data_IF_610890094444
#
_entry.id   IF_610890094444
#
_cell.length_a   1.000
_cell.length_b   1.000
_cell.length_c   1.000
_cell.angle_alpha   90.00
_cell.angle_beta   90.00
_cell.angle_gamma   90.00
#
_symmetry.space_group_name_H-M   'P 1'
#
loop_
_entity.id
_entity.type
_entity.pdbx_description
1 polymer ?
#
# COMPACT_ATOMS: atom_id res chain seq x y z
N UNK A 1 -17.34 -12.51 -2.90
CA UNK A 1 -16.80 -13.10 -1.34
C UNK A 1 -16.29 -11.94 -0.76
N UNK A 2 -16.14 -12.43 0.54
CA UNK A 2 -16.07 -11.29 1.97
C UNK A 2 -14.47 -11.03 1.80
N UNK A 3 -14.03 -10.29 2.51
CA UNK A 3 -12.12 -10.01 2.70
C UNK A 3 -11.55 -11.56 3.14
N UNK A 4 -12.02 -11.87 4.67
CA UNK A 4 -11.89 -12.78 5.22
C UNK A 4 -11.68 -14.01 4.63
N UNK A 5 -12.55 -14.26 3.54
CA UNK A 5 -13.27 -15.89 2.90
C UNK A 5 -11.95 -14.95 1.17
N UNK A 6 -11.56 -14.38 1.44
CA UNK A 6 -10.39 -14.09 0.05
C UNK A 6 -9.46 -14.46 0.83
N UNK A 7 -8.94 -14.12 1.80
CA UNK A 7 -7.23 -14.53 2.71
C UNK A 7 -7.59 -16.02 2.95
N UNK A 8 -8.23 -16.56 3.01
CA UNK A 8 -8.87 -18.24 3.70
C UNK A 8 -8.34 -18.62 2.46
N UNK A 9 -9.12 -18.57 1.61
CA UNK A 9 -8.92 -19.56 -0.18
C UNK A 9 -7.77 -19.05 -0.50
N UNK A 10 -6.75 -17.96 -0.34
CA UNK A 10 -5.41 -17.70 -0.86
C UNK A 10 -4.80 -18.36 -0.20
N UNK A 11 -4.77 -18.58 1.06
CA UNK A 11 -4.04 -19.12 2.15
C UNK A 11 -4.10 -20.74 1.73
N UNK A 12 -5.22 -21.58 1.99
CA UNK A 12 -5.37 -22.76 1.76
C UNK A 12 -5.54 -23.40 0.86
N UNK A 13 -5.41 -22.64 -0.15
CA UNK A 13 -4.79 -23.04 -1.91
C UNK A 13 -3.33 -23.25 -2.31
N UNK A 14 -2.53 -22.03 -1.28
CA UNK A 14 -1.59 -22.42 -1.21
C UNK A 14 -0.64 -23.20 -0.56
N UNK A 15 -1.34 -23.70 0.92
CA UNK A 15 -0.86 -24.60 1.51
C UNK A 15 -0.83 -26.34 1.05
N UNK A 16 -1.87 -26.24 0.00
CA UNK A 16 -2.29 -27.36 -0.50
C UNK A 16 -1.42 -27.77 -1.89
N UNK A 17 -0.56 -26.61 -2.09
CA UNK A 17 0.84 -26.52 -3.01
C UNK A 17 1.98 -26.46 -1.55
N UNK A 18 1.81 -26.69 -0.91
CA UNK A 18 3.22 -26.94 0.08
C UNK A 18 3.93 -26.13 0.51
N UNK A 19 3.04 -24.79 -0.01
CA UNK A 19 3.66 -23.45 1.21
C UNK A 19 3.08 -23.68 2.33
N UNK A 20 4.04 -22.89 2.72
CA UNK A 20 3.84 -23.16 4.61
C UNK A 20 3.47 -21.55 5.44
N UNK A 21 2.63 -21.86 5.62
CA UNK A 21 2.50 -20.45 6.25
C UNK A 21 3.04 -19.46 7.53
N UNK A 22 3.56 -18.39 7.20
CA UNK A 22 4.74 -17.79 8.42
C UNK A 22 3.80 -16.35 8.46
N UNK A 23 3.95 -15.89 9.66
CA UNK A 23 3.33 -14.96 10.69
C UNK A 23 3.84 -13.71 9.58
N UNK A 24 2.89 -12.95 8.83
CA UNK A 24 2.98 -11.58 8.17
C UNK A 24 3.19 -10.36 9.50
N UNK A 25 4.25 -9.67 8.78
CA UNK A 25 5.31 -9.21 10.05
C UNK A 25 4.21 -7.68 10.49
N UNK A 26 5.01 -6.82 11.57
CA UNK A 26 4.92 -5.91 11.69
C UNK A 26 4.63 -4.50 10.64
N UNK A 27 4.10 -3.89 10.59
CA UNK A 27 4.90 -2.93 10.04
C UNK A 27 6.68 -2.38 10.06
N UNK A 28 6.83 -2.66 11.45
CA UNK A 28 8.22 -2.08 11.70
C UNK A 28 9.30 -2.97 11.17
N UNK A 29 10.41 -2.57 9.97
CA UNK A 29 11.27 -3.64 9.74
C UNK A 29 12.29 -3.59 11.17
N UNK A 30 13.15 -4.41 10.96
CA UNK A 30 14.03 -4.62 11.83
C UNK A 30 15.10 -3.39 12.57
N UNK A 31 15.85 -3.13 13.52
CA UNK A 31 16.51 -2.22 13.18
C UNK A 31 18.02 -2.04 12.58
N UNK A 32 18.27 -0.88 11.66
CA UNK A 32 19.01 -1.07 11.01
C UNK A 32 18.84 -1.43 8.72
N UNK A 33 17.80 -1.98 9.18
CA UNK A 33 16.82 -1.73 7.55
C UNK A 33 16.76 -0.59 7.05
N UNK A 34 17.05 -0.25 5.77
CA UNK A 34 17.11 0.65 5.01
C UNK A 34 15.54 1.74 5.30
N UNK A 35 14.56 0.59 4.92
CA UNK A 35 13.43 1.04 4.81
C UNK A 35 12.50 1.32 5.85
N UNK A 36 11.62 2.39 6.02
CA UNK A 36 11.16 3.04 7.16
C UNK A 36 10.14 2.20 7.70
N UNK A 37 9.18 1.85 6.52
CA UNK A 37 8.06 0.85 6.88
C UNK A 37 7.85 -0.33 5.89
N UNK A 38 7.74 -1.34 6.69
CA UNK A 38 7.48 -2.55 5.47
C UNK A 38 6.02 -1.73 4.13
N UNK A 39 6.78 -1.96 3.23
CA UNK A 39 6.04 -1.77 1.95
C UNK A 39 6.03 -2.91 0.85
N UNK A 40 6.35 -4.07 1.14
CA UNK A 40 6.17 -5.41 0.58
C UNK A 40 6.31 -6.55 1.19
N UNK A 41 5.74 -7.64 1.23
CA UNK A 41 5.77 -8.75 1.98
C UNK A 41 7.49 -9.54 1.34
N UNK A 42 7.75 -9.15 0.97
CA UNK A 42 9.70 -9.70 0.41
C UNK A 42 10.10 -8.77 1.60
N UNK A 43 10.08 -7.68 2.37
CA UNK A 43 11.38 -7.24 2.81
C UNK A 43 11.73 -8.05 4.20
N UNK A 44 10.87 -8.41 5.08
CA UNK A 44 11.22 -9.56 6.25
C UNK A 44 12.30 -10.89 5.86
N UNK A 45 11.54 -11.07 4.12
CA UNK A 45 12.13 -12.26 3.70
C UNK A 45 14.03 -12.40 2.89
N UNK A 46 14.23 -10.77 2.83
CA UNK A 46 15.10 -10.38 1.83
C UNK A 46 16.39 -11.00 2.59
N UNK A 47 16.49 -11.79 3.29
CA UNK A 47 17.79 -12.41 3.96
C UNK A 47 17.70 -13.61 2.79
N UNK A 48 16.28 -14.32 2.86
CA UNK A 48 16.00 -15.88 2.45
C UNK A 48 16.20 -15.70 0.97
N UNK A 49 15.67 -14.68 0.43
CA UNK A 49 15.61 -14.43 -1.05
C UNK A 49 17.29 -14.07 -1.63
N UNK A 50 17.65 -13.83 -0.88
CA UNK A 50 19.51 -13.56 -1.07
C UNK A 50 20.16 -14.83 -0.55
N UNK A 51 19.62 -16.07 -0.13
CA UNK A 51 20.09 -17.88 -0.40
C UNK A 51 20.21 -18.01 1.48
N UNK A 52 19.84 -17.14 2.47
CA UNK A 52 19.58 -17.83 3.89
C UNK A 52 18.43 -18.94 3.74
N UNK A 53 18.59 -19.88 3.85
CA UNK A 53 17.24 -21.03 4.60
C UNK A 53 16.46 -20.49 5.20
N UNK A 54 15.34 -20.61 5.16
CA UNK A 54 13.88 -20.15 5.85
C UNK A 54 13.81 -21.56 6.66
N UNK A 55 13.57 -21.08 8.14
CA UNK A 55 13.19 -22.41 9.03
C UNK A 55 11.64 -22.94 8.64
N UNK A 56 10.99 -22.89 7.94
CA UNK A 56 9.81 -23.36 7.52
C UNK A 56 10.05 -23.62 6.35
N UNK A 57 11.19 -23.86 5.69
CA UNK A 57 11.08 -24.50 4.17
C UNK A 57 11.49 -23.17 3.44
N UNK A 58 10.97 -23.83 2.00
CA UNK A 58 11.16 -23.33 0.70
C UNK A 58 10.24 -22.46 0.04
N UNK A 59 9.24 -22.87 0.38
CA UNK A 59 7.96 -22.56 0.06
C UNK A 59 7.11 -21.65 1.03
N UNK A 60 6.63 -20.13 1.18
CA UNK A 60 5.89 -19.58 1.65
C UNK A 60 5.06 -18.82 1.67
N UNK A 61 4.10 -18.83 2.23
CA UNK A 61 2.63 -17.63 2.22
C UNK A 61 2.30 -17.54 3.50
N UNK A 62 1.79 -15.64 3.40
CA UNK A 62 1.43 -14.57 4.46
C UNK A 62 0.31 -13.87 3.67
N UNK A 63 -0.05 -13.17 4.75
CA UNK A 63 -0.73 -11.70 4.28
C UNK A 63 0.08 -10.85 5.25
N UNK A 64 0.68 -9.79 4.27
CA UNK A 64 1.61 -8.88 4.62
C UNK A 64 1.26 -7.41 5.14
N UNK A 65 0.77 -7.07 6.23
CA UNK A 65 0.88 -5.15 6.74
C UNK A 65 1.56 -4.94 5.75
N UNK A 66 1.21 -3.66 4.67
CA UNK A 66 2.03 -3.00 4.40
C UNK A 66 1.75 -1.45 4.19
N UNK A 67 2.64 -0.60 4.06
CA UNK A 67 2.52 0.80 4.21
C UNK A 67 3.16 1.58 3.53
N UNK A 68 3.07 2.45 2.80
CA UNK A 68 3.24 3.01 1.17
C UNK A 68 3.42 4.57 1.69
N UNK A 69 4.34 5.25 1.78
CA UNK A 69 4.72 6.63 1.80
C UNK A 69 4.76 7.34 0.70
N UNK A 70 4.68 6.87 -0.70
CA UNK A 70 4.86 7.44 -1.69
C UNK A 70 3.87 7.35 -2.01
N UNK A 71 2.47 6.65 -1.65
CA UNK A 71 1.04 6.83 -2.70
C UNK A 71 0.01 7.81 -1.37
N UNK A 72 1.28 8.71 -0.56
CA UNK A 72 0.09 9.28 0.38
C UNK A 72 -0.53 10.64 -0.44
N UNK A 73 -0.23 11.28 -1.49
CA UNK A 73 -0.40 12.29 -2.21
C UNK A 73 -1.59 11.79 -2.94
N UNK A 74 -1.68 10.06 -3.98
CA UNK A 74 -2.57 10.10 -4.68
C UNK A 74 -3.59 9.31 -3.73
N UNK A 75 -3.52 9.29 -2.10
CA UNK A 75 -4.75 8.56 -1.42
C UNK A 75 -6.32 10.08 -1.70
N UNK A 76 -6.86 9.24 -1.88
CA UNK A 76 -8.07 9.84 -1.91
C UNK A 76 -8.69 9.84 -3.50
N UNK A 77 -8.05 9.08 -4.50
CA UNK A 77 -8.74 8.32 -5.40
C UNK A 77 -9.19 6.99 -5.36
N UNK A 78 -9.57 5.81 -5.80
CA UNK A 78 -10.34 4.59 -6.05
C UNK A 78 -9.40 3.56 -5.68
N UNK A 79 -7.93 3.85 -5.64
CA UNK A 79 -7.12 2.51 -5.74
C UNK A 79 -6.80 2.38 -4.71
N UNK A 80 -5.69 3.82 -4.28
CA UNK A 80 -4.58 3.61 -3.51
C UNK A 80 -5.08 3.89 -1.89
N UNK A 81 -4.23 3.38 -1.49
CA UNK A 81 -4.38 3.45 0.28
C UNK A 81 -3.01 3.56 0.75
N UNK A 82 -2.73 4.16 2.63
CA UNK A 82 -1.64 4.27 2.68
C UNK A 82 -1.09 3.10 3.15
N UNK A 83 -2.03 2.39 4.36
CA UNK A 83 -1.90 1.24 4.99
C UNK A 83 -3.01 0.24 3.81
N UNK A 84 -2.38 -1.68 3.61
CA UNK A 84 -3.08 -2.26 3.03
C UNK A 84 -2.12 -3.74 3.23
N UNK A 85 -3.47 -4.82 2.74
CA UNK A 85 -2.92 -6.15 3.24
C UNK A 85 -2.25 -6.42 1.91
N UNK A 86 -1.42 -7.18 1.48
CA UNK A 86 -0.32 -8.08 0.61
C UNK A 86 -0.73 -9.27 0.70
N UNK A 87 -1.41 -9.88 0.13
CA UNK A 87 -1.37 -11.77 -0.14
C UNK A 87 0.06 -11.74 -0.79
N UNK A 88 0.87 -12.72 -0.40
CA UNK A 88 1.94 -13.03 -0.77
C UNK A 88 2.35 -14.50 -0.74
N UNK A 89 3.53 -15.16 -1.48
CA UNK A 89 3.90 -16.34 -2.05
C UNK A 89 5.15 -15.78 -2.30
N UNK A 90 6.26 -17.22 -1.74
CA UNK A 90 7.63 -17.12 -1.92
C UNK A 90 7.85 -18.64 -2.33
N UNK A 91 8.99 -18.48 -3.24
CA UNK A 91 9.85 -19.69 -3.79
C UNK A 91 10.95 -19.29 -3.63
N UNK A 92 11.50 -20.22 -2.67
CA UNK A 92 12.84 -20.04 -2.48
C UNK A 92 14.27 -20.98 -2.87
N UNK A 93 14.59 -21.11 -4.61
CA UNK A 93 14.75 -21.42 -5.33
C UNK A 93 14.37 -22.76 -5.61
N UNK A 94 12.86 -22.74 -5.27
CA UNK A 94 12.16 -23.99 -5.45
C UNK A 94 11.10 -24.20 -6.81
N UNK A 95 10.72 -23.41 -7.32
CA UNK A 95 9.96 -23.46 -8.58
C UNK A 95 10.02 -22.10 -9.12
N UNK A 96 9.92 -21.44 -10.47
CA UNK A 96 10.19 -20.87 -11.12
C UNK A 96 9.20 -20.20 -11.47
N UNK A 97 8.78 -18.61 -12.27
CA UNK A 97 8.19 -18.04 -13.07
C UNK A 97 6.83 -18.77 -13.58
N UNK A 98 6.78 -19.96 -14.67
CA UNK A 98 5.81 -20.21 -15.36
C UNK A 98 5.20 -21.17 -14.42
N UNK A 99 5.41 -21.84 -13.16
CA UNK A 99 4.78 -22.55 -12.06
C UNK A 99 4.20 -21.70 -11.46
N UNK A 100 4.58 -20.33 -10.83
CA UNK A 100 4.24 -19.75 -9.92
C UNK A 100 2.51 -18.63 -11.04
N UNK A 101 3.01 -18.46 -12.27
CA UNK A 101 1.91 -17.49 -12.72
C UNK A 101 0.94 -18.79 -13.44
N UNK A 102 0.90 -20.18 -13.27
CA UNK A 102 0.16 -21.19 -13.41
C UNK A 102 -0.97 -21.37 -12.23
N UNK A 103 -0.35 -21.09 -11.05
CA UNK A 103 -1.00 -21.45 -9.96
C UNK A 103 -1.61 -19.72 -9.54
N UNK A 104 -0.65 -19.06 -10.39
CA UNK A 104 -1.69 -17.65 -10.15
C UNK A 104 -2.83 -17.28 -11.02
N UNK A 105 -2.94 -18.11 -12.14
CA UNK A 105 -4.22 -18.28 -12.92
C UNK A 105 -5.49 -19.21 -12.31
N UNK A 106 -4.76 -20.20 -11.91
CA UNK A 106 -5.58 -20.74 -11.00
C UNK A 106 -6.65 -20.95 -9.51
N UNK A 107 -6.06 -20.04 -9.12
CA UNK A 107 -6.50 -19.32 -7.91
C UNK A 107 -7.77 -18.24 -8.21
N UNK A 108 -7.21 -17.25 -9.51
CA UNK A 108 -8.17 -16.31 -9.84
C UNK A 108 -9.39 -16.81 -10.84
N UNK A 109 -9.11 -17.82 -11.73
CA UNK A 109 -10.25 -18.57 -12.34
C UNK A 109 -11.28 -19.39 -11.81
N UNK A 110 -10.57 -20.37 -10.89
CA UNK A 110 -11.13 -21.52 -10.31
C UNK A 110 -11.11 -21.25 -9.10
N UNK A 111 -10.24 -20.68 -7.94
CA UNK A 111 -10.48 -20.33 -6.67
C UNK A 111 -11.25 -19.11 -6.49
N UNK A 112 -11.37 -18.22 -7.25
CA UNK A 112 -12.25 -16.87 -7.22
C UNK A 112 -13.04 -16.81 -7.85
N UNK A 113 -13.28 -17.56 -8.98
CA UNK A 113 -14.26 -17.52 -9.97
C UNK A 113 -14.27 -16.90 -11.32
N UNK A 114 -13.11 -15.70 -11.62
CA UNK A 114 -12.79 -15.07 -12.38
C UNK A 114 -12.63 -14.96 -13.90
N UNK A 115 -13.81 -14.62 -14.51
CA UNK A 115 -13.96 -14.84 -15.69
C UNK A 115 -12.48 -14.76 -16.77
N UNK A 116 -12.03 -15.88 -17.20
CA UNK A 116 -10.72 -15.81 -18.11
C UNK A 116 -10.80 -14.34 -18.70
N UNK A 117 -11.87 -13.91 -19.37
CA UNK A 117 -12.03 -13.07 -20.59
C UNK A 117 -11.62 -11.69 -20.14
N UNK A 118 -11.83 -11.53 -18.55
CA UNK A 118 -11.49 -10.38 -17.72
C UNK A 118 -9.71 -10.17 -17.51
N UNK A 119 -8.97 -11.02 -17.73
CA UNK A 119 -7.63 -11.15 -17.51
C UNK A 119 -6.58 -10.46 -18.60
N UNK A 120 -5.88 -10.04 -18.40
CA UNK A 120 -4.80 -9.77 -18.88
C UNK A 120 -3.69 -9.78 -18.47
N UNK A 121 -2.02 -9.84 -18.89
CA UNK A 121 -1.11 -10.05 -18.37
C UNK A 121 -0.12 -9.24 -18.96
N UNK A 122 0.75 -8.69 -18.18
CA UNK A 122 2.03 -7.52 -18.66
C UNK A 122 3.43 -8.82 -18.34
N UNK A 123 4.29 -8.67 -19.37
CA UNK A 123 5.51 -9.36 -19.27
C UNK A 123 6.83 -8.52 -19.32
N UNK A 124 7.92 -8.91 -19.01
CA UNK A 124 9.22 -8.01 -18.82
C UNK A 124 9.58 -8.30 -20.74
N UNK A 125 9.71 -7.69 -21.50
CA UNK A 125 9.90 -8.01 -22.87
C UNK A 125 11.54 -7.50 -23.10
N UNK A 126 12.65 -7.66 -22.16
CA UNK A 126 14.01 -7.34 -22.18
C UNK A 126 14.56 -6.27 -22.67
N UNK A 127 15.92 -5.81 -22.16
CA UNK A 127 16.94 -4.71 -22.01
C UNK A 127 18.13 -5.17 -22.60
N UNK A 128 18.38 -4.15 -22.62
CA UNK A 128 20.46 -4.52 -22.97
C UNK A 128 21.10 -5.60 -21.84
N UNK A 129 20.59 -5.66 -20.66
CA UNK A 129 21.46 -6.76 -19.53
C UNK A 129 20.72 -7.85 -19.34
N UNK A 130 19.44 -7.70 -19.78
CA UNK A 130 18.44 -8.66 -19.43
C UNK A 130 17.49 -9.45 -20.51
N UNK A 131 17.38 -10.58 -21.32
CA UNK A 131 17.11 -10.82 -22.17
C UNK A 131 15.15 -11.11 -22.01
N UNK A 132 14.40 -10.65 -22.70
CA UNK A 132 12.71 -11.27 -22.48
C UNK A 132 12.10 -12.33 -21.83
N UNK A 133 11.64 -12.10 -20.78
CA UNK A 133 10.54 -13.32 -20.06
C UNK A 133 10.04 -14.39 -20.62
N UNK A 134 10.59 -15.33 -21.57
CA UNK A 134 10.15 -16.36 -22.66
C UNK A 134 9.07 -17.20 -22.27
N UNK A 135 9.53 -17.64 -20.32
CA UNK A 135 8.71 -18.75 -19.97
C UNK A 135 6.70 -18.22 -19.83
N UNK A 136 7.30 -16.98 -18.90
CA UNK A 136 5.92 -16.50 -18.58
C UNK A 136 4.82 -16.11 -20.01
N UNK A 137 5.49 -15.33 -20.83
CA UNK A 137 4.75 -15.18 -22.33
C UNK A 137 4.02 -16.59 -23.07
N UNK A 138 4.99 -17.78 -23.16
CA UNK A 138 4.62 -18.59 -23.62
C UNK A 138 3.64 -19.63 -22.41
N UNK A 139 3.84 -19.41 -20.86
CA UNK A 139 2.56 -19.57 -20.03
C UNK A 139 1.55 -19.02 -20.65
N UNK A 140 1.68 -17.65 -20.76
CA UNK A 140 0.27 -16.47 -21.23
C UNK A 140 -0.47 -17.34 -22.30
N UNK A 141 0.01 -17.49 -23.21
CA UNK A 141 -0.45 -18.05 -24.31
C UNK A 141 -0.51 -19.25 -24.34
N UNK A 142 -0.67 -19.86 -24.13
CA UNK A 142 -1.15 -21.19 -23.23
C UNK A 142 -2.06 -21.47 -22.97
N UNK A 143 -2.72 -20.25 -21.69
CA UNK A 143 -3.97 -20.01 -21.02
C UNK A 143 -4.47 -19.01 -22.16
N UNK A 144 -4.30 -18.64 -23.10
CA UNK A 144 -5.26 -17.96 -23.98
C UNK A 144 -5.18 -16.23 -23.32
N UNK A 145 -4.26 -16.03 -22.09
CA UNK A 145 -4.83 -14.76 -21.60
C UNK A 145 -3.70 -14.07 -22.57
N UNK A 146 -4.65 -12.43 -23.23
CA UNK A 146 -3.81 -11.86 -23.56
C UNK A 146 -2.25 -11.09 -22.93
N UNK A 147 -1.59 -10.34 -23.75
CA UNK A 147 -0.51 -10.26 -22.82
C UNK A 147 0.38 -9.25 -23.85
N UNK A 148 0.93 -8.01 -22.65
CA UNK A 148 1.51 -7.34 -23.27
C UNK A 148 3.16 -7.16 -22.76
N UNK A 149 3.89 -6.34 -23.80
CA UNK A 149 5.26 -6.53 -23.30
C UNK A 149 5.52 -5.22 -22.53
N UNK A 150 6.21 -5.38 -21.61
CA UNK A 150 6.77 -3.93 -21.29
C UNK A 150 8.36 -3.91 -20.98
N UNK A 151 9.00 -3.36 -20.75
CA UNK A 151 10.13 -2.86 -19.99
C UNK A 151 10.03 -2.30 -18.66
N UNK A 152 10.10 -1.14 -18.04
CA UNK A 152 10.34 -0.32 -17.76
C UNK A 152 9.36 -0.75 -16.08
N UNK A 153 7.80 -0.69 -16.72
CA UNK A 153 6.77 -1.65 -15.76
C UNK A 153 7.33 -2.94 -14.97
N UNK A 154 7.59 -3.52 -16.35
CA UNK A 154 8.25 -4.83 -15.77
C UNK A 154 9.19 -5.55 -14.92
N UNK A 155 10.11 -4.51 -14.22
CA UNK A 155 11.03 -4.91 -13.46
C UNK A 155 10.86 -4.31 -12.31
N UNK A 156 10.62 -5.51 -11.43
CA UNK A 156 10.11 -5.37 -9.61
C UNK A 156 12.09 -5.36 -9.16
N UNK A 157 12.21 -4.20 -8.13
CA UNK A 157 13.58 -3.75 -7.19
C UNK A 157 13.37 -3.46 -6.54
N UNK A 158 14.15 -4.16 -4.93
CA UNK A 158 13.89 -4.15 -3.76
C UNK A 158 14.30 -2.59 -3.19
N UNK A 159 14.67 -1.59 -4.25
CA UNK A 159 15.43 0.05 -3.90
C UNK A 159 16.24 -0.20 -5.14
N UNK A 160 17.29 0.72 -4.80
CA UNK A 160 18.73 1.50 -6.01
C UNK A 160 19.60 -0.19 -6.06
N UNK A 161 19.72 -0.61 -5.05
CA UNK A 161 20.61 -2.00 -4.80
C UNK A 161 20.14 -3.22 -4.41
N UNK A 162 20.33 -4.48 -4.57
CA UNK A 162 19.65 -5.37 -3.51
C UNK A 162 18.98 -6.27 -4.59
N UNK A 163 18.45 -7.21 -4.30
CA UNK A 163 17.85 -8.05 -4.72
C UNK A 163 16.85 -7.59 -6.15
N UNK A 164 16.84 -8.13 -7.35
CA UNK A 164 15.63 -7.48 -8.55
C UNK A 164 15.26 -8.61 -9.31
N UNK A 165 14.71 -8.51 -10.08
CA UNK A 165 14.06 -8.86 -11.41
C UNK A 165 13.11 -8.60 -12.57
N UNK A 166 12.95 -9.59 -13.89
CA UNK A 166 12.03 -8.99 -14.34
C UNK A 166 10.80 -9.83 -13.59
N UNK A 167 9.38 -9.18 -14.34
CA UNK A 167 8.32 -9.65 -13.28
C UNK A 167 6.89 -9.95 -14.71
N UNK A 168 6.07 -10.58 -14.09
CA UNK A 168 4.87 -10.31 -14.90
C UNK A 168 3.59 -10.19 -14.11
N UNK A 169 2.91 -9.61 -14.27
CA UNK A 169 1.59 -8.87 -13.69
C UNK A 169 0.48 -9.43 -14.09
N UNK A 170 -0.43 -9.30 -13.33
CA UNK A 170 -1.65 -10.34 -13.44
C UNK A 170 -2.70 -8.65 -13.56
N UNK A 171 -3.91 -8.49 -14.50
CA UNK A 171 -4.42 -6.83 -14.50
C UNK A 171 -6.42 -7.47 -15.06
N UNK A 172 -7.08 -7.50 -14.37
CA UNK A 172 -8.37 -7.48 -14.19
C UNK A 172 -8.91 -6.18 -14.72
N UNK A 173 -10.38 -6.39 -15.61
CA UNK A 173 -11.20 -5.61 -16.52
C UNK A 173 -11.80 -4.93 -15.20
N UNK A 174 -12.20 -4.05 -15.35
CA UNK A 174 -13.09 -3.27 -14.61
C UNK A 174 -14.20 -2.27 -15.36
N UNK A 175 -13.61 -2.26 -16.40
CA UNK A 175 -15.28 -1.47 -17.72
C UNK A 175 -16.33 -2.01 -17.76
N UNK A 176 -17.56 -1.40 -17.51
CA UNK A 176 -18.53 -1.92 -17.97
C UNK A 176 -18.60 -2.75 -19.34
N UNK A 177 -17.34 -2.41 -20.72
CA UNK A 177 -17.86 -2.85 -21.76
C UNK A 177 -17.07 -3.68 -21.86
N UNK A 178 -16.56 -4.80 -22.41
CA UNK A 178 -16.03 -5.76 -23.17
C UNK A 178 -14.05 -5.25 -23.40
N UNK A 179 -13.08 -5.42 -22.45
CA UNK A 179 -12.03 -4.77 -23.06
C UNK A 179 -11.52 -4.78 -24.57
N UNK A 180 -10.87 -3.15 -24.88
CA UNK A 180 -11.03 -3.34 -26.30
C UNK A 180 -8.83 -2.50 -26.11
N UNK A 181 -8.78 -2.64 -25.02
CA UNK A 181 -7.18 -2.25 -24.85
C UNK A 181 -6.36 -3.08 -24.23
N UNK A 182 -5.13 -2.14 -23.62
CA UNK A 182 -4.15 -3.15 -23.19
C UNK A 182 -4.07 -2.66 -21.85
N UNK A 183 -3.21 -2.65 -20.74
CA UNK A 183 -2.79 -2.44 -19.34
C UNK A 183 -2.43 -0.87 -19.21
N UNK A 184 -1.40 -0.93 -20.09
CA UNK A 184 -1.05 0.75 -20.22
C UNK A 184 -1.29 1.75 -21.38
N UNK A 185 -2.73 1.21 -21.68
CA UNK A 185 -3.48 2.47 -22.49
C UNK A 185 -4.79 2.75 -21.57
N UNK A 186 -5.17 1.86 -20.87
CA UNK A 186 -6.17 2.18 -19.98
C UNK A 186 -6.26 1.59 -18.99
N UNK A 187 -6.56 2.68 -17.88
CA UNK A 187 -7.08 2.49 -16.53
C UNK A 187 -8.12 1.30 -15.73
N UNK A 188 -8.93 1.33 -16.70
CA UNK A 188 -9.85 0.41 -16.21
C UNK A 188 -8.98 -1.47 -16.30
N UNK A 189 -8.09 -1.26 -16.48
CA UNK A 189 -7.23 -2.76 -16.18
C UNK A 189 -6.76 -2.44 -15.05
N UNK A 190 -6.89 -3.07 -13.48
CA UNK A 190 -6.54 -2.51 -12.62
C UNK A 190 -5.28 -3.85 -11.83
N UNK A 191 -4.19 -3.70 -11.91
CA UNK A 191 -3.50 -4.60 -11.89
C UNK A 191 -3.44 -5.62 -10.21
N UNK A 192 -3.58 -6.40 -10.37
CA UNK A 192 -3.83 -7.21 -9.48
C UNK A 192 -2.51 -8.13 -8.39
N UNK A 193 -2.00 -8.59 -9.06
CA UNK A 193 -1.07 -9.48 -8.84
C UNK A 193 0.14 -9.57 -9.58
N UNK A 194 1.32 -8.91 -9.03
CA UNK A 194 2.66 -9.02 -9.10
C UNK A 194 3.41 -10.44 -8.98
N UNK A 195 4.16 -11.08 -9.91
CA UNK A 195 4.70 -12.16 -9.94
C UNK A 195 5.96 -11.96 -10.32
N UNK A 196 7.12 -11.85 -9.20
CA UNK A 196 8.55 -11.06 -9.69
C UNK A 196 9.06 -12.31 -9.25
N UNK A 197 9.94 -12.65 -10.86
CA UNK A 197 11.09 -13.83 -10.80
C UNK A 197 12.75 -13.32 -10.56
N UNK A 198 12.93 -13.17 -8.78
CA UNK A 198 14.07 -12.44 -8.58
C UNK A 198 15.16 -13.57 -8.70
N UNK A 199 16.38 -12.69 -9.64
CA UNK A 199 16.87 -13.35 -10.64
C UNK A 199 18.55 -12.67 -10.24
N UNK A 200 18.28 -11.37 -9.64
CA UNK A 200 19.36 -10.83 -9.44
C UNK A 200 19.66 -10.21 -8.60
N UNK A 201 20.93 -9.61 -8.40
CA UNK A 201 21.34 -8.03 -7.34
C UNK A 201 22.34 -7.23 -8.04
N UNK A 202 21.48 -6.39 -7.78
CA UNK A 202 21.56 -4.66 -8.38
C UNK A 202 22.92 -4.26 -7.37
N UNK A 203 24.44 -4.32 -8.13
CA UNK A 203 25.13 -3.34 -7.60
C UNK A 203 25.09 -1.45 -7.35
N UNK A 204 25.70 -1.17 -6.88
CA UNK A 204 25.78 0.45 -6.86
C UNK A 204 25.86 1.30 -8.02
N UNK A 205 26.93 0.50 -8.96
CA UNK A 205 27.29 0.62 -9.92
C UNK A 205 26.05 0.69 -11.19
N UNK A 206 25.02 0.03 -10.54
CA UNK A 206 23.78 -0.62 -11.83
C UNK A 206 24.32 -1.77 -12.14
N UNK A 207 25.28 -2.36 -11.71
CA UNK A 207 25.82 -4.02 -12.66
C UNK A 207 24.80 -4.74 -11.79
N UNK A 208 23.89 -6.07 -12.88
CA UNK A 208 23.23 -7.05 -11.97
C UNK A 208 24.23 -8.09 -12.01
N UNK A 209 24.10 -8.73 -10.79
CA UNK A 209 24.28 -9.87 -10.97
C UNK A 209 23.63 -11.27 -10.60
N UNK A 210 23.95 -12.15 -10.71
CA UNK A 210 23.10 -13.79 -10.24
C UNK A 210 22.86 -13.63 -8.92
N UNK A 211 21.61 -13.91 -8.12
CA UNK A 211 21.13 -14.39 -7.03
C UNK A 211 22.06 -16.11 -6.79
N UNK A 212 21.91 -16.47 -5.97
CA UNK A 212 22.34 -17.61 -5.92
C UNK A 212 21.57 -18.74 -5.80
N UNK A 213 20.08 -18.35 -5.77
CA UNK A 213 19.18 -19.11 -6.05
C UNK A 213 17.95 -18.19 -6.92
N UNK A 214 17.31 -19.16 -7.57
CA UNK A 214 16.34 -18.33 -8.62
C UNK A 214 14.83 -18.14 -7.71
N UNK A 215 14.43 -17.57 -6.98
CA UNK A 215 13.52 -17.18 -6.10
C UNK A 215 12.02 -16.59 -7.17
N UNK A 216 11.19 -16.83 -6.35
CA UNK A 216 9.61 -16.20 -6.76
C UNK A 216 9.40 -15.20 -5.48
N UNK A 217 8.87 -14.11 -5.66
CA UNK A 217 8.35 -13.16 -5.11
C UNK A 217 6.87 -12.75 -5.54
N UNK A 218 5.69 -12.93 -4.90
CA UNK A 218 4.69 -12.53 -5.39
C UNK A 218 3.82 -11.42 -3.87
N UNK A 219 3.05 -10.53 -4.94
CA UNK A 219 2.74 -9.44 -4.06
C UNK A 219 1.21 -8.92 -4.61
N UNK A 220 -0.27 -9.55 -3.93
CA UNK A 220 -1.33 -9.29 -4.31
C UNK A 220 -1.72 -8.13 -3.01
N UNK A 221 -2.39 -7.34 -4.24
CA UNK A 221 -3.05 -6.36 -3.05
C UNK A 221 -4.80 -6.55 -2.86
N UNK A 222 -4.77 -7.21 -1.17
CA UNK A 222 -6.15 -7.76 -0.86
C UNK A 222 -7.25 -7.09 -0.30
N UNK A 223 -7.37 -5.63 -0.52
CA UNK A 223 -8.54 -4.78 -0.19
C UNK A 223 -8.84 -4.59 -1.98
N UNK A 224 -7.55 -4.39 -3.03
CA UNK A 224 -7.82 -4.34 -4.35
C UNK A 224 -8.51 -5.62 -4.82
N UNK A 225 -8.35 -6.43 -4.64
CA UNK A 225 -8.60 -7.82 -5.22
C UNK A 225 -10.29 -7.56 -4.69
N UNK A 226 -10.45 -7.72 -3.09
CA UNK A 226 -11.22 -8.20 -2.57
C UNK A 226 -12.72 -6.73 -3.38
N UNK A 227 -12.40 -5.82 -3.52
CA UNK A 227 -13.59 -4.52 -4.35
C UNK A 227 -13.68 -5.25 -5.06
N UNK A 228 -12.84 -5.67 -6.51
CA UNK A 228 -13.34 -6.53 -7.51
C UNK A 228 -14.14 -7.95 -6.89
N UNK A 229 -13.72 -8.78 -6.79
CA UNK A 229 -14.23 -9.84 -6.11
C UNK A 229 -15.80 -9.63 -5.75
N UNK A 230 -15.92 -8.26 -5.15
CA UNK A 230 -17.61 -8.10 -4.53
C UNK A 230 -18.23 -7.16 -5.65
N UNK A 231 -17.41 -7.05 -7.08
CA UNK A 231 -18.29 -5.97 -7.93
C UNK A 231 -18.20 -4.29 -7.67
N UNK A 232 -16.89 -4.24 -6.95
CA UNK A 232 -16.85 -3.14 -6.12
C UNK A 232 -15.71 -2.46 -7.20
N UNK A 233 -16.13 -0.43 -7.41
CA UNK A 233 -15.25 0.16 -8.02
C UNK A 233 -13.85 0.93 -7.61
N UNK A 234 -13.88 0.62 -6.47
CA UNK A 234 -13.10 1.62 -5.22
C UNK A 234 -12.79 0.75 -4.11
N UNK A 235 -11.30 0.40 -3.68
CA UNK A 235 -10.88 -0.54 -2.64
C UNK A 235 -11.61 0.29 -1.57
N UNK A 236 -12.34 2.12 -1.35
CA UNK A 236 -13.34 1.92 0.19
C UNK A 236 -14.41 1.47 -0.22
N UNK A 237 -14.83 0.57 -0.86
CA UNK A 237 -16.12 0.61 -1.19
C UNK A 237 -15.74 -1.68 -0.33
N UNK A 238 -14.55 -1.74 -0.31
CA UNK A 238 -15.00 -3.04 0.13
C UNK A 238 -15.00 -3.05 1.69
N UNK A 239 -15.54 -4.59 1.90
CA UNK A 239 -16.27 -4.88 3.11
C UNK A 239 -15.58 -4.55 4.34
N UNK A 240 -14.01 -4.27 4.56
CA UNK A 240 -13.43 -3.97 5.14
C UNK A 240 -13.73 -1.95 5.87
N UNK A 241 -13.68 -1.47 4.75
CA UNK A 241 -14.06 -0.36 4.67
C UNK A 241 -16.09 0.03 5.44
N UNK A 242 -16.47 -1.09 5.52
CA UNK A 242 -18.27 -0.71 5.55
C UNK A 242 -18.31 0.15 6.74
N UNK A 243 -17.80 -0.21 8.24
CA UNK A 243 -17.78 0.55 9.33
C UNK A 243 -17.09 2.13 9.21
N UNK A 244 -16.53 1.95 8.46
CA UNK A 244 -15.67 3.82 8.35
C UNK A 244 -16.79 4.40 7.15
N UNK A 245 -17.42 3.95 6.05
CA UNK A 245 -18.16 4.76 5.47
C UNK A 245 -19.74 4.58 5.92
N UNK A 246 -20.21 4.04 6.84
CA UNK A 246 -21.28 4.18 7.73
C UNK A 246 -21.16 4.98 9.04
N UNK A 247 -19.96 5.49 9.42
CA UNK A 247 -19.97 5.96 10.82
C UNK A 247 -19.28 7.25 10.14
N UNK A 248 -18.69 7.31 9.21
CA UNK A 248 -17.81 8.79 9.23
C UNK A 248 -18.53 9.73 8.62
N UNK A 249 -19.38 9.49 7.40
CA UNK A 249 -20.31 10.84 6.86
C UNK A 249 -21.26 11.07 8.23
N UNK A 250 -21.53 10.26 9.02
CA UNK A 250 -22.74 11.06 10.16
C UNK A 250 -21.81 12.09 11.43
N UNK A 251 -20.46 11.62 10.97
CA UNK A 251 -19.37 12.47 12.00
C UNK A 251 -19.36 13.79 11.62
N UNK A 252 -18.86 14.02 9.98
CA UNK A 252 -18.06 14.56 9.67
C UNK A 252 -19.02 15.22 7.94
N UNK A 253 -19.67 15.85 7.23
CA UNK A 253 -19.90 15.99 6.30
C UNK A 253 -18.76 16.26 5.40
N UNK A 254 -18.10 15.55 4.42
CA UNK A 254 -16.98 15.76 3.88
C UNK A 254 -17.29 15.42 2.39
N UNK A 255 -16.84 16.11 0.97
CA UNK A 255 -16.78 15.49 -0.23
C UNK A 255 -16.18 13.68 -0.21
N UNK A 256 -16.47 13.23 -1.41
CA UNK A 256 -15.78 11.89 -1.10
C UNK A 256 -14.52 11.97 -1.09
N UNK A 257 -13.24 12.63 -2.01
CA UNK A 257 -12.26 12.68 -2.02
C UNK A 257 -11.60 12.78 -0.20
N UNK A 258 -12.18 13.96 0.50
CA UNK A 258 -11.50 13.99 1.62
C UNK A 258 -12.55 12.78 2.57
N UNK A 259 -13.47 12.22 2.39
CA UNK A 259 -14.13 11.44 3.09
C UNK A 259 -13.07 10.14 3.25
N UNK A 260 -12.59 9.67 1.61
CA UNK A 260 -11.68 8.96 1.66
C UNK A 260 -10.35 9.00 2.48
N UNK A 261 -9.84 10.08 2.13
CA UNK A 261 -8.37 10.22 2.95
C UNK A 261 -8.40 10.63 4.67
N UNK A 262 -9.70 10.73 4.95
CA UNK A 262 -9.75 10.76 6.31
C UNK A 262 -9.92 9.19 6.44
N UNK A 263 -10.73 8.41 6.14
CA UNK A 263 -10.99 6.41 6.18
C UNK A 263 -9.40 6.01 6.34
N UNK A 264 -8.85 6.48 5.11
CA UNK A 264 -7.72 5.67 5.24
C UNK A 264 -6.48 6.28 6.01
N UNK A 265 -6.28 7.40 6.04
CA UNK A 265 -5.42 8.34 6.87
C UNK A 265 -5.62 7.90 8.34
N UNK A 266 -6.94 7.73 8.77
CA UNK A 266 -7.14 7.70 10.45
C UNK A 266 -7.31 5.82 10.73
N UNK A 267 -7.27 5.49 9.73
CA UNK A 267 -7.16 3.34 9.32
C UNK A 267 -5.78 3.41 9.90
N UNK A 268 -4.90 3.95 8.62
CA UNK A 268 -3.26 3.93 9.00
C UNK A 268 -2.99 4.22 10.12
N UNK A 269 -3.02 5.42 10.46
CA UNK A 269 -2.46 6.07 11.85
C UNK A 269 -3.22 5.12 13.34
N UNK A 270 -4.03 4.37 13.07
CA UNK A 270 -4.15 3.37 14.30
C UNK A 270 -3.58 2.04 14.06
N UNK A 271 -3.02 1.96 12.56
CA UNK A 271 -2.77 0.93 12.66
C UNK A 271 -0.61 0.72 12.99
N UNK A 272 -0.60 1.96 12.40
CA UNK A 272 0.93 2.76 13.13
C UNK A 272 1.07 2.92 14.62
N UNK A 273 0.54 3.24 14.96
CA UNK A 273 0.04 3.10 16.67
C UNK A 273 0.16 1.64 16.93
N UNK A 274 -0.80 0.90 16.65
CA UNK A 274 -0.86 -0.42 16.83
C UNK A 274 0.74 -1.11 16.63
N UNK A 275 1.27 -0.42 16.06
CA UNK A 275 2.91 -1.57 15.75
C UNK A 275 3.80 -0.79 16.78
N UNK A 276 3.07 0.23 17.69
CA UNK A 276 4.07 0.73 19.03
C UNK A 276 4.70 2.22 18.59
N UNK A 277 4.32 2.90 17.52
CA UNK A 277 5.04 3.90 16.78
C UNK A 277 4.57 5.44 17.77
N UNK A 278 4.68 6.37 17.46
CA UNK A 278 4.76 7.29 18.38
C UNK A 278 4.75 8.90 17.35
N UNK A 279 3.93 9.85 17.46
CA UNK A 279 4.17 11.09 16.90
C UNK A 279 5.51 11.63 17.44
N UNK A 280 6.16 11.70 16.39
CA UNK A 280 7.70 12.80 16.42
C UNK A 280 8.46 13.56 15.47
N UNK A 281 9.46 14.28 15.50
CA UNK A 281 9.81 15.09 14.24
C UNK A 281 10.25 14.61 13.33
N UNK A 282 10.67 13.39 13.52
CA UNK A 282 11.72 12.32 12.42
C UNK A 282 11.22 11.07 12.66
N UNK A 283 11.76 10.40 11.15
CA UNK A 283 11.52 9.19 11.04
C UNK A 283 9.95 8.49 10.98
N UNK A 284 9.40 7.34 11.10
CA UNK A 284 8.19 7.03 11.58
C UNK A 284 7.08 8.15 12.33
N UNK A 285 7.46 8.59 13.64
CA UNK A 285 6.86 9.27 14.02
C UNK A 285 6.52 10.33 13.45
N UNK A 286 7.16 10.91 12.43
CA UNK A 286 7.10 12.18 11.84
C UNK A 286 5.99 11.16 10.57
N UNK A 287 6.07 10.36 9.63
CA UNK A 287 4.68 10.02 8.83
C UNK A 287 3.37 9.96 9.82
N UNK A 288 3.58 9.20 10.97
CA UNK A 288 2.23 9.25 11.62
C UNK A 288 2.16 10.60 11.92
N UNK A 289 2.66 11.48 12.71
CA UNK A 289 2.32 12.90 12.64
C UNK A 289 1.33 13.35 10.97
N UNK A 290 2.66 13.36 9.70
CA UNK A 290 1.98 14.11 8.89
C UNK A 290 0.54 13.10 8.59
N UNK A 291 0.02 11.93 8.68
CA UNK A 291 -1.37 11.38 8.73
C UNK A 291 -2.33 12.07 9.53
N UNK A 292 -2.01 12.11 10.89
CA UNK A 292 -2.97 12.46 11.61
C UNK A 292 -3.22 14.08 11.53
N UNK A 293 -2.38 14.86 11.13
CA UNK A 293 -2.42 16.59 10.43
C UNK A 293 -2.95 16.39 9.41
N UNK A 294 -2.97 15.74 8.40
CA UNK A 294 -3.74 15.82 7.21
C UNK A 294 -5.17 15.60 7.53
N UNK A 295 -5.78 14.91 8.34
CA UNK A 295 -6.68 14.83 8.73
C UNK A 295 -7.66 15.32 9.23
N UNK A 296 -6.86 16.23 10.21
CA UNK A 296 -7.09 17.38 11.17
C UNK A 296 -7.63 18.67 10.30
N UNK A 297 -6.55 18.66 9.35
CA UNK A 297 -6.39 19.82 8.31
C UNK A 297 -8.27 19.58 7.57
N UNK A 298 -8.42 18.65 7.06
CA UNK A 298 -9.14 18.50 6.15
C UNK A 298 -10.61 18.42 7.54
N UNK A 299 -10.73 18.29 8.30
CA UNK A 299 -11.67 17.99 9.07
C UNK A 299 -12.15 19.59 9.75
N UNK A 300 -10.92 20.50 10.01
CA UNK A 300 -11.39 21.38 10.50
C UNK A 300 -11.00 22.43 9.46
N UNK A 301 -11.21 21.95 8.03
CA UNK A 301 -11.29 23.30 7.01
C UNK A 301 -12.46 23.84 6.78
N UNK A 302 -13.77 23.38 7.05
CA UNK A 302 -15.27 24.25 7.12
C UNK A 302 -15.73 24.38 8.92
N UNK A 303 -15.25 23.48 9.68
CA UNK A 303 -15.84 23.79 10.88
C UNK A 303 -14.54 23.72 12.04
N UNK A 304 -13.72 24.44 12.57
CA UNK A 304 -12.64 24.41 13.36
C UNK A 304 -13.38 23.67 14.86
N UNK A 305 -14.62 23.13 15.02
CA UNK A 305 -14.79 22.05 16.60
C UNK A 305 -15.10 20.85 16.00
N UNK A 306 -14.72 20.40 14.61
CA UNK A 306 -14.15 19.09 14.39
C UNK A 306 -13.49 18.50 14.63
N UNK A 307 -13.24 17.54 15.22
CA UNK A 307 -11.50 16.73 16.00
C UNK A 307 -11.96 15.19 16.22
N UNK A 308 -10.87 14.69 16.51
CA UNK A 308 -10.62 12.97 16.52
C UNK A 308 -11.51 12.66 17.89
N UNK A 309 -12.19 13.65 18.77
CA UNK A 309 -12.55 12.97 20.09
C UNK A 309 -14.01 12.32 19.45
N UNK A 310 -14.45 12.84 18.13
CA UNK A 310 -16.13 12.72 17.78
C UNK A 310 -15.67 10.73 16.86
N UNK A 311 -14.71 10.92 17.17
CA UNK A 311 -14.21 9.06 16.60
C UNK A 311 -14.53 8.11 17.25
N UNK A 312 -15.65 7.30 16.40
CA UNK A 312 -16.24 5.96 17.84
C UNK A 312 -15.15 5.25 17.77
N UNK A 313 -14.96 4.55 19.09
CA UNK A 313 -14.75 3.52 19.68
C UNK A 313 -14.28 1.98 18.85
N UNK A 314 -15.29 1.74 18.28
CA UNK A 314 -15.81 0.57 17.13
C UNK A 314 -14.88 0.93 16.29
N UNK A 315 -14.48 1.91 15.65
CA UNK A 315 -13.38 2.37 13.95
C UNK A 315 -11.96 1.80 14.52
N UNK A 316 -11.88 2.00 15.61
CA UNK A 316 -10.62 1.76 16.29
C UNK A 316 -10.32 0.52 16.24
N UNK A 317 -11.44 -0.18 17.56
CA UNK A 317 -11.37 -1.66 17.74
C UNK A 317 -11.04 -2.49 16.21
N UNK A 318 -12.42 -2.32 15.74
CA UNK A 318 -12.01 -2.56 14.16
C UNK A 318 -10.81 -2.45 13.35
N UNK A 319 -10.47 -1.79 13.36
CA UNK A 319 -9.12 -1.39 12.52
C UNK A 319 -7.66 -2.52 13.16
N UNK A 320 -7.83 -2.24 14.31
CA UNK A 320 -6.87 -3.44 15.20
C UNK A 320 -7.05 -4.80 14.81
N UNK A 321 -8.27 -4.93 15.37
CA UNK A 321 -8.84 -6.73 14.82
C UNK A 321 -8.49 -6.84 13.21
N UNK A 322 -9.01 -6.40 12.69
CA UNK A 322 -8.28 -6.65 11.33
C UNK A 322 -7.35 -6.49 10.79
N UNK A 323 -6.52 -5.93 11.11
CA UNK A 323 -4.90 -5.87 10.92
C UNK A 323 -4.52 -7.23 12.19
N UNK A 324 -5.28 -7.76 13.31
CA UNK A 324 -4.28 -8.72 14.13
C UNK A 324 -3.81 -7.95 15.01
N UNK A 325 -3.89 -6.60 15.62
CA UNK A 325 -3.07 -6.11 16.61
C UNK A 325 -3.55 -6.46 17.64
N UNK A 326 -2.02 -6.67 18.80
CA UNK A 326 -2.69 -6.67 20.11
C UNK A 326 -2.54 -5.41 20.72
N UNK A 327 -3.13 -4.40 21.20
CA UNK A 327 -3.35 -3.52 21.29
C UNK A 327 -4.67 -2.63 21.72
N UNK A 328 -4.89 -2.00 23.07
CA UNK A 328 -5.53 -1.15 24.09
C UNK A 328 -6.22 0.21 23.17
N UNK A 329 -7.27 0.28 22.32
CA UNK A 329 -7.77 1.07 21.68
C UNK A 329 -7.76 2.50 22.54
N UNK A 330 -7.84 2.44 24.11
CA UNK A 330 -8.32 3.57 24.48
C UNK A 330 -6.60 4.48 24.53
N UNK A 331 -5.82 3.55 24.11
CA UNK A 331 -4.15 3.96 24.43
C UNK A 331 -3.94 4.61 22.67
N UNK A 332 -4.41 3.97 22.08
CA UNK A 332 -4.44 4.56 20.67
C UNK A 332 -5.44 5.60 20.53
N UNK A 333 -6.38 5.83 20.63
CA UNK A 333 -7.42 7.05 21.00
C UNK A 333 -6.80 8.21 21.70
N UNK A 334 -6.15 8.00 22.92
CA UNK A 334 -5.13 9.01 23.62
C UNK A 334 -4.29 9.45 23.19
N UNK A 335 -3.81 8.49 22.28
CA UNK A 335 -1.92 9.20 21.46
C UNK A 335 -2.69 10.18 20.14
N UNK A 336 -3.87 9.61 19.67
CA UNK A 336 -4.51 10.61 18.92
C UNK A 336 -4.64 11.58 18.54
N UNK A 337 -5.80 11.71 20.01
CA UNK A 337 -5.91 12.87 20.56
C UNK A 337 -4.91 13.60 21.47
N UNK A 338 -3.82 13.55 22.07
CA UNK A 338 -2.75 14.21 22.33
C UNK A 338 -1.61 14.82 21.26
N UNK A 339 -1.75 13.98 19.93
CA UNK A 339 -1.02 14.92 18.81
C UNK A 339 -2.25 16.05 18.32
N UNK A 340 -3.65 15.69 17.81
CA UNK A 340 -4.65 16.60 17.72
C UNK A 340 -4.47 18.06 18.84
N UNK A 341 -3.85 17.89 20.24
CA UNK A 341 -4.02 18.93 21.00
C UNK A 341 -2.89 20.06 20.19
N UNK A 342 -1.84 18.46 20.25
CA UNK A 342 -0.45 19.52 20.04
C UNK A 342 -0.74 20.47 18.74
N UNK A 343 -1.29 19.41 17.52
CA UNK A 343 -1.82 20.54 16.29
C UNK A 343 -2.60 21.69 16.43
N UNK A 344 -3.63 21.49 17.40
CA UNK A 344 -4.20 23.10 17.50
C UNK A 344 -3.81 23.86 18.19
N UNK A 345 -2.40 23.58 19.35
CA UNK A 345 -1.59 25.02 19.82
C UNK A 345 -0.59 25.38 18.27
N UNK A 346 -0.68 24.18 17.66
CA UNK A 346 0.16 24.41 16.59
C UNK A 346 -0.46 25.71 15.44
N UNK A 347 -1.63 25.31 15.24
CA UNK A 347 -2.83 26.33 14.48
C UNK A 347 -2.88 27.52 14.59
N UNK A 348 -2.99 27.93 16.20
CA UNK A 348 -3.01 28.76 17.23
C UNK A 348 -1.78 29.42 16.86
N UNK A 349 -0.85 29.23 17.07
CA UNK A 349 0.46 29.91 16.93
C UNK A 349 0.54 30.31 15.57
N UNK A 350 0.21 29.19 14.42
CA UNK A 350 0.28 29.66 13.15
C UNK A 350 -0.43 30.60 12.73
N UNK A 351 -1.86 30.97 13.21
CA UNK A 351 -2.74 31.87 12.86
C UNK A 351 -2.11 33.66 13.05
N UNK A 352 -1.53 33.37 14.35
CA UNK A 352 -1.02 34.99 15.08
C UNK A 352 0.38 34.72 13.77
N UNK A 353 1.34 34.39 13.71
CA UNK A 353 2.48 34.73 13.04
C UNK A 353 2.02 34.85 11.56
N UNK A 354 1.15 34.31 10.67
CA UNK A 354 0.32 34.51 9.86
C UNK A 354 -0.46 36.00 9.15
N UNK A 355 -0.53 36.40 10.50
CA UNK A 355 -1.46 37.93 10.98
C UNK A 355 -0.39 38.86 10.62
N UNK A 356 0.69 38.66 10.51
CA UNK A 356 1.85 39.53 10.46
C UNK A 356 1.77 40.18 8.96
N UNK A 357 2.15 41.40 8.96
CA UNK A 357 2.28 41.83 7.21
C UNK A 357 3.14 41.49 6.71
N UNK A 358 4.25 40.94 6.66
CA UNK A 358 4.80 40.42 6.07
C UNK A 358 4.49 39.28 5.24
N UNK A 359 3.25 38.72 6.03
CA UNK A 359 2.94 37.06 5.49
C UNK A 359 1.12 37.42 5.00
N UNK A 360 0.82 38.45 4.76
CA UNK A 360 -0.47 38.78 4.22
C UNK A 360 -0.52 39.16 2.70
N UNK A 361 0.44 39.13 2.17
CA UNK A 361 0.70 39.25 0.27
C UNK A 361 1.06 37.49 -0.15
N UNK A 362 1.21 37.35 -1.27
CA UNK A 362 1.91 35.98 -1.75
C UNK A 362 2.99 36.03 -1.25
N UNK A 363 2.99 34.29 -0.36
CA UNK A 363 4.44 34.21 -0.31
C UNK A 363 5.20 34.28 -1.21
N UNK A 364 6.45 33.93 -0.80
CA UNK A 364 7.69 33.27 -1.59
C UNK A 364 7.90 31.92 -1.08
N UNK A 365 9.28 31.23 -1.88
CA UNK A 365 9.46 29.96 -0.96
C UNK A 365 10.31 30.54 0.20
N UNK A 366 11.16 31.29 -0.02
CA UNK A 366 11.80 31.58 1.00
C UNK A 366 11.07 32.17 2.13
N UNK A 367 9.52 32.39 2.44
CA UNK A 367 8.60 32.64 3.59
C UNK A 367 8.28 31.46 3.80
N UNK A 368 7.92 30.69 2.26
CA UNK A 368 7.40 29.34 2.99
C UNK A 368 8.52 28.04 3.95
N UNK A 369 9.92 28.36 3.36
CA UNK A 369 10.75 27.48 4.48
C UNK A 369 10.57 28.36 5.49
N UNK A 370 10.60 29.44 5.86
CA UNK A 370 10.57 30.62 7.10
C UNK A 370 10.02 30.02 7.62
N UNK A 371 8.69 29.70 7.41
CA UNK A 371 7.59 29.45 8.25
C UNK A 371 7.82 27.97 8.54
N UNK A 372 8.13 27.26 8.01
CA UNK A 372 8.58 25.94 8.38
C UNK A 372 9.57 25.65 9.09
N UNK A 373 10.77 26.41 9.11
CA UNK A 373 12.13 26.15 10.07
C UNK A 373 11.99 27.14 11.44
N UNK A 374 11.52 28.06 11.48
CA UNK A 374 11.06 28.90 12.16
C UNK A 374 9.56 28.62 13.36
N UNK A 375 8.66 28.31 12.77
CA UNK A 375 7.61 28.39 12.96
C UNK A 375 7.05 26.23 13.04
N UNK A 376 7.73 25.78 12.12
CA UNK A 376 6.86 24.47 12.36
C UNK A 376 5.96 24.29 11.44
N UNK A 377 5.38 25.23 10.56
CA UNK A 377 4.05 24.92 9.95
C UNK A 377 4.34 25.09 8.41
N UNK A 378 3.95 23.63 7.93
CA UNK A 378 4.44 23.14 6.57
C UNK A 378 3.09 24.06 5.74
N UNK A 379 3.58 23.71 4.58
CA UNK A 379 3.40 24.52 3.44
C UNK A 379 1.81 24.30 2.91
N UNK A 380 1.57 23.18 3.20
CA UNK A 380 -0.14 22.82 2.87
C UNK A 380 -0.93 23.60 3.88
N UNK A 381 -0.20 23.18 5.32
CA UNK A 381 -1.07 24.14 6.33
C UNK A 381 -1.09 25.46 6.13
N UNK A 382 0.11 25.86 5.63
CA UNK A 382 0.36 27.56 5.14
C UNK A 382 -0.71 27.72 4.20
N UNK A 383 -1.16 26.99 3.41
CA UNK A 383 -2.19 27.44 2.40
C UNK A 383 -3.57 26.88 3.11
N UNK A 384 -3.45 26.19 3.54
CA UNK A 384 -5.32 25.66 4.17
C UNK A 384 -5.65 26.61 5.39
N UNK A 385 -4.65 27.51 5.58
CA UNK A 385 -4.85 28.83 6.99
C UNK A 385 -5.11 30.14 6.61
N UNK A 386 -4.73 29.83 4.81
CA UNK A 386 -4.96 31.60 4.63
C UNK A 386 -6.45 31.18 3.73
N UNK A 387 -7.29 32.20 3.79
CA UNK A 387 -8.30 32.80 2.94
C UNK A 387 -8.16 31.93 1.70
N UNK A 388 -9.03 31.24 1.20
CA UNK A 388 -9.42 30.91 -0.53
C UNK A 388 -9.31 32.75 -1.06
N UNK A 389 -8.57 32.48 -2.08
CA UNK A 389 -8.79 33.74 -3.14
C UNK A 389 -10.26 34.02 -3.65
#
# INVERSE_FOLDING_TARGET
MNTEQTVRTFIEYFEERGHRRITGSTLLPPPGDPVLFTTSGMHPLTPHLEGRPHPLGRRLVNVQRCLRTTDLDEVGDRTHLTVFEMLGTWSLGDYEGPQSLDWGYGLLTDGFGIDPGLLHATVFGGDEQVGPDTGSLELWQDRGVPVELTVDDNWWSNGPTGPCGPDSEIFLWTGETPPQSTPTRDDRWVEVWNHVMMRHRRLDDGTLVPLPQRNIDTGLGLERLSSLLQGRSSVFECDVFDPWRRLVPTLWQLDEPSLRLVCDHLRSAVVVIGDGVRPSNTGRGYVLRRLVRRVLTVLRRDDQQRGLGDLPDELVRHTLDHFRQDMDPDLVRQVLLDEERRFGRLLERGRLVLSRPRFRGPLSEEDFHYLHDTHGLPRDLVLSLRPPR
#
